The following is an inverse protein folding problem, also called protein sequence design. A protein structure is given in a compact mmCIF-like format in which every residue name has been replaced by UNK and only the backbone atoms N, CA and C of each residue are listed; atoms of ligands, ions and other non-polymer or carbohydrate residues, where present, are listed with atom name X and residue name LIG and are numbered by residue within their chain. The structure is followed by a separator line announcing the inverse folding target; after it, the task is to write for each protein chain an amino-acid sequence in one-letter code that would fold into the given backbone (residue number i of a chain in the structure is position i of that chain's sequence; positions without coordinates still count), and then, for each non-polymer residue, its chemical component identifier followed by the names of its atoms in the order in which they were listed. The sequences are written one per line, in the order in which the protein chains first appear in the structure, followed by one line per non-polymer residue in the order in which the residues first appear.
data_IF_048360917234
#
_entry.id   IF_048360917234
#
_cell.length_a   1.000
_cell.length_b   1.000
_cell.length_c   1.000
_cell.angle_alpha   90.00
_cell.angle_beta   90.00
_cell.angle_gamma   90.00
#
_symmetry.space_group_name_H-M   'P 1'
#
loop_
_entity.id
_entity.type
_entity.pdbx_description
1 polymer ?
#
# COMPACT_ATOMS: atom_id res chain seq x y z
N UNK A 1 -55.76 27.27 -49.56
CA UNK A 1 -55.64 25.90 -49.34
C UNK A 1 -54.25 25.47 -49.59
N UNK A 2 -53.24 26.15 -50.32
CA UNK A 2 -52.22 25.74 -50.77
C UNK A 2 -51.02 25.91 -49.42
N UNK A 3 -50.39 27.21 -48.96
CA UNK A 3 -50.07 27.19 -47.66
C UNK A 3 -50.31 26.33 -46.73
N UNK A 4 -51.41 26.13 -46.40
CA UNK A 4 -51.68 24.91 -45.63
C UNK A 4 -51.42 23.62 -45.51
N UNK A 5 -51.43 22.83 -47.14
CA UNK A 5 -51.03 22.15 -47.13
C UNK A 5 -49.54 21.93 -47.70
N UNK A 6 -48.76 23.03 -47.72
CA UNK A 6 -47.06 22.99 -47.31
C UNK A 6 -46.85 23.20 -46.28
N UNK A 7 -47.53 23.94 -45.51
CA UNK A 7 -46.99 23.38 -43.86
C UNK A 7 -46.78 22.31 -42.97
N UNK A 8 -48.16 21.27 -43.86
CA UNK A 8 -48.62 20.16 -43.04
C UNK A 8 -47.23 19.23 -43.62
N UNK A 9 -47.21 19.00 -45.09
CA UNK A 9 -46.00 18.77 -45.58
C UNK A 9 -44.23 18.78 -44.66
N UNK A 10 -44.18 20.12 -44.31
CA UNK A 10 -43.17 20.65 -43.68
C UNK A 10 -42.90 20.24 -42.34
N UNK A 11 -44.09 19.86 -42.11
CA UNK A 11 -44.33 19.44 -40.14
C UNK A 11 -43.98 17.92 -40.36
N UNK A 12 -44.52 16.70 -41.59
CA UNK A 12 -44.38 15.52 -41.05
C UNK A 12 -43.39 15.55 -41.64
N UNK A 13 -42.38 16.09 -42.50
CA UNK A 13 -41.01 15.74 -43.16
C UNK A 13 -40.08 16.08 -41.58
N UNK A 14 -39.88 16.79 -41.31
CA UNK A 14 -39.64 17.48 -39.90
C UNK A 14 -39.55 16.16 -39.00
N UNK A 15 -41.03 15.72 -38.42
CA UNK A 15 -41.29 14.78 -37.44
C UNK A 15 -40.30 13.25 -37.85
N UNK A 16 -40.63 13.16 -39.40
CA UNK A 16 -39.82 11.92 -39.84
C UNK A 16 -38.69 11.60 -39.71
N UNK A 17 -38.07 13.68 -40.31
CA UNK A 17 -36.36 13.45 -39.80
C UNK A 17 -36.25 13.18 -38.59
N UNK A 18 -36.82 13.77 -37.74
CA UNK A 18 -36.67 13.68 -35.86
C UNK A 18 -37.09 12.18 -36.10
N UNK A 19 -37.31 11.50 -35.90
CA UNK A 19 -38.03 10.21 -35.60
C UNK A 19 -36.68 9.25 -36.15
N UNK A 20 -36.68 9.47 -37.65
CA UNK A 20 -35.16 8.63 -37.92
C UNK A 20 -33.86 9.06 -37.45
N UNK A 21 -33.89 10.19 -36.65
CA UNK A 21 -32.46 10.99 -36.14
C UNK A 21 -32.78 10.34 -34.57
N UNK A 22 -33.64 10.12 -34.23
CA UNK A 22 -34.03 10.07 -32.74
C UNK A 22 -33.94 8.26 -32.51
N UNK A 23 -34.28 7.32 -33.57
CA UNK A 23 -34.16 6.24 -33.93
C UNK A 23 -32.74 5.64 -33.74
N UNK A 24 -32.07 6.09 -34.84
CA UNK A 24 -30.74 6.32 -34.97
C UNK A 24 -29.55 6.74 -33.93
N UNK A 25 -30.28 7.36 -33.09
CA UNK A 25 -29.18 7.78 -31.97
C UNK A 25 -29.58 6.79 -30.78
N UNK A 26 -30.89 5.96 -30.62
CA UNK A 26 -31.20 5.14 -29.40
C UNK A 26 -30.17 3.65 -30.21
N UNK A 27 -30.31 3.21 -31.38
CA UNK A 27 -29.59 1.89 -31.69
C UNK A 27 -28.30 2.69 -31.59
N UNK A 28 -27.33 3.90 -31.67
CA UNK A 28 -26.42 3.99 -31.42
C UNK A 28 -26.11 3.83 -29.97
N UNK A 29 -26.90 4.18 -29.26
CA UNK A 29 -26.73 4.22 -27.80
C UNK A 29 -27.09 2.91 -27.17
N UNK A 30 -27.87 2.39 -28.06
CA UNK A 30 -27.76 1.14 -27.76
C UNK A 30 -27.35 -0.37 -27.78
N UNK A 31 -26.30 0.42 -28.86
CA UNK A 31 -24.93 -0.57 -29.36
C UNK A 31 -24.01 0.07 -28.31
N UNK A 32 -23.70 1.01 -28.39
CA UNK A 32 -22.96 1.90 -27.56
C UNK A 32 -22.98 1.42 -26.40
N UNK A 33 -23.80 1.20 -25.17
CA UNK A 33 -24.47 0.86 -24.16
C UNK A 33 -24.24 -1.43 -24.02
N UNK A 34 -24.74 -1.45 -25.08
CA UNK A 34 -24.14 -3.48 -25.02
C UNK A 34 -22.77 -3.64 -25.40
N UNK A 35 -22.01 -2.53 -25.58
CA UNK A 35 -20.40 -2.75 -25.44
C UNK A 35 -19.72 -2.16 -24.54
N UNK A 36 -20.34 -1.39 -23.55
CA UNK A 36 -19.76 -1.30 -22.24
C UNK A 36 -19.95 -2.70 -21.57
N UNK A 37 -18.71 -3.39 -22.23
CA UNK A 37 -18.25 -4.53 -21.42
C UNK A 37 -17.77 -4.08 -19.98
N UNK A 38 -18.37 -3.49 -18.78
CA UNK A 38 -17.79 -2.98 -17.38
C UNK A 38 -17.20 -4.17 -17.35
N UNK A 39 -15.59 -4.25 -17.83
CA UNK A 39 -14.24 -4.84 -17.61
C UNK A 39 -14.76 -4.53 -16.10
N UNK A 40 -15.04 -5.29 -15.05
CA UNK A 40 -15.47 -5.63 -14.01
C UNK A 40 -14.18 -5.67 -13.49
N UNK A 41 -12.67 -4.42 -13.33
CA UNK A 41 -11.19 -4.95 -13.42
C UNK A 41 -11.17 -5.86 -12.15
N UNK A 42 -10.93 -7.01 -12.35
CA UNK A 42 -10.33 -8.26 -11.76
C UNK A 42 -9.70 -7.67 -10.46
N UNK A 43 -10.41 -8.27 -9.19
CA UNK A 43 -9.55 -7.94 -8.57
C UNK A 43 -8.19 -8.34 -8.14
N UNK A 44 -7.10 -7.83 -8.28
CA UNK A 44 -5.47 -8.49 -7.86
C UNK A 44 -5.47 -9.27 -6.48
N UNK A 45 -4.63 -10.72 -6.64
CA UNK A 45 -4.42 -11.32 -5.73
C UNK A 45 -3.67 -10.87 -4.75
N UNK A 46 -3.67 -10.85 -4.02
CA UNK A 46 -2.80 -9.87 -2.65
C UNK A 46 -2.26 -11.08 -1.56
N UNK A 47 -0.85 -10.49 -1.18
CA UNK A 47 -0.36 -10.99 0.17
C UNK A 47 -0.09 -9.95 0.61
N UNK A 48 0.20 -10.18 2.05
CA UNK A 48 0.34 -9.42 3.66
C UNK A 48 1.84 -10.14 3.53
N UNK A 49 2.71 -10.02 3.50
CA UNK A 49 3.98 -10.70 4.44
C UNK A 49 4.82 -9.59 5.20
N UNK A 50 4.93 -10.86 6.09
CA UNK A 50 5.92 -10.24 7.50
C UNK A 50 6.73 -10.97 7.88
N UNK A 51 7.97 -10.49 8.42
CA UNK A 51 9.42 -11.19 8.22
C UNK A 51 9.80 -10.93 10.00
N UNK A 52 9.88 -12.42 10.59
CA UNK A 52 10.73 -12.21 12.16
C UNK A 52 12.31 -12.46 11.94
N UNK A 53 13.11 -11.69 12.97
CA UNK A 53 14.42 -12.09 13.15
C UNK A 53 14.30 -13.40 13.99
N UNK A 54 15.40 -14.00 13.48
CA UNK A 54 15.54 -15.69 14.12
C UNK A 54 14.06 -16.30 14.83
N UNK A 55 13.71 -16.82 15.77
CA UNK A 55 12.72 -17.90 15.64
C UNK A 55 11.67 -16.94 15.38
N UNK A 56 10.62 -17.67 15.31
CA UNK A 56 9.14 -17.31 15.03
C UNK A 56 8.21 -17.27 16.03
N UNK A 57 8.94 -16.20 17.08
CA UNK A 57 8.21 -15.70 17.72
C UNK A 57 7.13 -14.58 17.96
N UNK A 58 6.11 -14.49 17.95
CA UNK A 58 4.87 -13.22 17.80
C UNK A 58 4.82 -12.28 19.12
N UNK A 59 5.17 -12.83 20.14
CA UNK A 59 4.41 -12.27 21.74
C UNK A 59 5.63 -10.80 21.70
N UNK A 60 6.28 -10.42 20.68
CA UNK A 60 6.55 -8.90 20.93
C UNK A 60 5.37 -8.27 20.35
N UNK A 61 4.99 -8.67 19.13
CA UNK A 61 4.27 -7.74 17.93
C UNK A 61 2.80 -8.64 18.03
N UNK A 62 2.41 -8.82 19.20
CA UNK A 62 1.04 -10.03 18.62
C UNK A 62 0.17 -9.36 18.51
N UNK A 63 -0.42 -7.92 18.96
CA UNK A 63 -1.18 -6.97 18.42
C UNK A 63 -1.42 -6.33 16.73
N UNK A 64 -0.55 -6.36 17.05
CA UNK A 64 0.27 -5.86 15.23
C UNK A 64 -0.42 -7.35 14.24
N UNK A 65 0.76 -8.26 14.64
CA UNK A 65 0.21 -9.33 14.03
C UNK A 65 -0.92 -9.60 13.92
N UNK A 66 -1.64 -9.76 14.73
CA UNK A 66 -3.35 -10.35 15.09
C UNK A 66 -4.21 -9.24 14.04
N UNK A 67 -3.75 -7.98 14.24
CA UNK A 67 -4.61 -7.13 13.61
C UNK A 67 -4.11 -7.22 11.62
N UNK A 68 -2.97 -7.56 11.39
CA UNK A 68 -2.92 -7.72 10.03
C UNK A 68 -3.31 -9.09 9.96
N UNK A 69 -3.18 -9.94 10.55
CA UNK A 69 -3.75 -11.45 10.29
C UNK A 69 -5.50 -11.29 9.95
N UNK A 70 -5.96 -10.88 11.01
CA UNK A 70 -7.66 -11.02 10.74
C UNK A 70 -8.34 -9.71 10.23
N UNK A 71 -7.17 -9.05 9.41
CA UNK A 71 -7.50 -7.96 8.34
C UNK A 71 -7.65 -9.03 7.12
N UNK A 72 -6.29 -9.64 6.66
CA UNK A 72 -6.36 -10.50 6.02
C UNK A 72 -7.45 -11.02 5.88
N UNK A 73 -8.09 -11.92 6.45
CA UNK A 73 -8.62 -12.89 6.63
C UNK A 73 -9.94 -12.43 5.75
N UNK A 74 -10.44 -10.88 6.38
CA UNK A 74 -11.70 -10.00 5.97
C UNK A 74 -11.75 -10.12 5.16
N UNK A 75 -10.26 -9.88 4.12
CA UNK A 75 -10.67 -9.34 2.63
C UNK A 75 -10.30 -10.19 1.75
N UNK A 76 -10.28 -11.73 2.45
CA UNK A 76 -9.09 -12.72 1.38
C UNK A 76 -8.15 -12.46 0.57
N UNK A 77 -7.12 -12.00 1.67
CA UNK A 77 -6.02 -11.38 1.26
C UNK A 77 -5.20 -13.23 2.04
N UNK A 78 -3.99 -13.38 0.93
CA UNK A 78 -3.34 -14.20 1.99
C UNK A 78 -1.91 -13.46 3.31
N UNK A 79 -1.47 -14.16 4.65
CA UNK A 79 -0.99 -13.18 5.16
C UNK A 79 0.16 -14.34 5.54
N UNK A 80 1.35 -14.40 5.07
CA UNK A 80 2.18 -14.52 5.10
C UNK A 80 3.14 -14.29 6.38
N UNK A 81 3.29 -14.96 7.01
CA UNK A 81 4.62 -14.95 8.74
C UNK A 81 5.52 -15.71 8.09
N UNK A 82 6.66 -15.22 8.24
CA UNK A 82 8.24 -16.23 8.54
C UNK A 82 9.20 -15.38 8.98
N UNK A 83 10.00 -16.70 9.25
CA UNK A 83 11.09 -16.42 10.12
C UNK A 83 12.21 -16.18 9.18
N UNK A 84 13.13 -15.52 9.83
CA UNK A 84 14.93 -15.45 8.51
C UNK A 84 15.38 -16.87 8.59
N UNK A 85 15.17 -17.43 9.36
CA UNK A 85 15.97 -19.03 9.62
C UNK A 85 15.28 -19.94 8.59
N UNK A 86 16.50 -20.38 7.73
CA UNK A 86 16.30 -21.29 7.02
C UNK A 86 16.78 -20.45 5.36
N UNK A 87 16.86 -19.61 5.15
CA UNK A 87 17.16 -18.30 3.80
C UNK A 87 18.92 -18.07 3.78
N UNK A 88 19.19 -18.46 4.69
CA UNK A 88 20.59 -18.07 4.90
C UNK A 88 21.86 -18.85 3.88
N UNK A 89 21.23 -19.83 3.13
CA UNK A 89 21.67 -20.06 1.53
C UNK A 89 21.53 -19.51 0.51
N UNK A 90 19.89 -19.28 0.47
CA UNK A 90 19.88 -18.23 -0.73
C UNK A 90 19.68 -16.67 -0.26
N UNK A 91 19.73 -16.18 0.71
CA UNK A 91 19.54 -14.77 0.71
C UNK A 91 20.75 -14.27 1.98
N UNK A 92 22.46 -14.24 1.67
CA UNK A 92 23.59 -14.00 2.50
C UNK A 92 23.67 -12.64 3.10
N UNK A 93 22.84 -11.92 3.02
CA UNK A 93 22.98 -10.61 3.71
C UNK A 93 22.95 -11.09 5.26
N UNK A 94 23.48 -10.62 6.12
CA UNK A 94 23.93 -10.78 7.05
C UNK A 94 23.15 -9.88 8.15
N UNK A 95 22.69 -8.70 7.65
CA UNK A 95 21.98 -7.57 8.54
C UNK A 95 20.61 -8.10 8.04
N UNK A 96 20.05 -8.32 9.08
CA UNK A 96 18.08 -8.84 8.66
C UNK A 96 17.49 -7.73 7.69
N UNK A 97 17.61 -6.56 8.25
CA UNK A 97 16.78 -5.04 7.68
C UNK A 97 17.28 -5.34 6.24
N UNK A 98 18.36 -5.85 5.33
CA UNK A 98 18.24 -6.05 4.26
C UNK A 98 18.48 -7.48 3.59
N UNK A 99 18.26 -8.19 4.84
CA UNK A 99 17.90 -9.61 4.47
C UNK A 99 16.94 -9.95 3.74
N UNK A 100 15.59 -9.03 4.78
CA UNK A 100 14.11 -9.42 4.52
C UNK A 100 13.98 -8.62 2.82
N UNK A 101 14.26 -7.93 2.41
CA UNK A 101 14.00 -7.87 0.84
C UNK A 101 14.38 -9.05 -0.29
N UNK A 102 15.37 -9.47 0.32
CA UNK A 102 15.91 -10.87 -0.49
C UNK A 102 14.84 -11.86 -0.37
N UNK A 103 14.69 -12.11 0.85
CA UNK A 103 13.30 -13.31 1.20
C UNK A 103 12.44 -12.81 0.72
N UNK A 104 11.31 -11.36 0.90
CA UNK A 104 10.53 -11.12 0.26
C UNK A 104 10.64 -10.97 -1.45
N UNK A 105 11.62 -10.52 -2.13
CA UNK A 105 12.05 -11.10 -3.49
C UNK A 105 11.58 -12.54 -4.04
N UNK A 106 12.00 -13.42 -3.01
CA UNK A 106 11.85 -14.86 -3.34
C UNK A 106 10.20 -15.78 -3.23
N UNK A 107 9.75 -14.77 -2.34
CA UNK A 107 8.32 -14.91 -2.26
C UNK A 107 7.45 -14.60 -3.27
N UNK A 108 7.66 -13.42 -3.96
CA UNK A 108 7.50 -12.51 -4.86
C UNK A 108 7.34 -13.73 -5.88
N UNK A 109 8.43 -14.46 -6.08
CA UNK A 109 9.12 -15.15 -7.45
C UNK A 109 8.28 -16.17 -7.25
N UNK A 110 8.23 -17.19 -6.55
CA UNK A 110 7.80 -18.56 -6.07
C UNK A 110 6.24 -18.41 -5.59
N UNK A 111 5.48 -17.34 -5.37
CA UNK A 111 4.06 -17.79 -5.50
C UNK A 111 3.20 -16.94 -6.26
N UNK A 112 1.92 -16.89 -6.77
CA UNK A 112 0.91 -16.51 -8.18
C UNK A 112 0.28 -15.30 -7.43
N UNK A 113 0.81 -14.53 -6.46
CA UNK A 113 0.28 -13.54 -6.26
C UNK A 113 0.68 -12.31 -7.26
N UNK A 114 -0.23 -11.32 -7.77
CA UNK A 114 -0.25 -9.87 -8.07
C UNK A 114 0.67 -9.35 -7.21
N UNK A 115 0.50 -8.82 -6.57
CA UNK A 115 1.08 -7.67 -5.19
C UNK A 115 1.17 -8.53 -4.35
N UNK A 116 2.65 -8.08 -3.47
CA UNK A 116 3.02 -8.06 -1.75
C UNK A 116 2.73 -6.70 -1.30
N UNK A 117 2.36 -6.93 -0.15
CA UNK A 117 2.08 -5.99 0.73
C UNK A 117 3.24 -6.55 1.78
N UNK A 118 4.21 -5.71 1.91
CA UNK A 118 5.54 -6.00 2.72
C UNK A 118 5.13 -5.53 3.84
N UNK A 119 4.86 -5.80 5.31
CA UNK A 119 4.96 -4.76 6.64
C UNK A 119 6.03 -5.95 7.17
N UNK A 120 6.94 -4.78 8.24
CA UNK A 120 7.02 -4.76 9.36
C UNK A 120 6.14 -5.66 10.49
N UNK A 121 6.50 -6.05 11.65
CA UNK A 121 6.43 -7.03 12.26
C UNK A 121 5.05 -6.09 13.42
N UNK A 122 5.89 -5.25 13.70
CA UNK A 122 5.43 -4.16 14.35
C UNK A 122 4.24 -3.09 13.74
N UNK A 123 3.99 -3.33 12.60
CA UNK A 123 2.36 -2.60 11.70
C UNK A 123 1.74 -3.22 12.04
N UNK A 124 0.55 -2.48 12.16
CA UNK A 124 -0.62 -3.04 12.36
C UNK A 124 -1.50 -2.21 12.01
N UNK A 125 -2.85 -3.37 11.71
CA UNK A 125 -4.29 -2.75 11.13
C UNK A 125 -4.94 -1.82 12.35
N UNK A 126 -5.21 -0.62 12.03
CA UNK A 126 -6.26 0.46 12.57
C UNK A 126 -7.40 0.83 12.76
N UNK A 127 -7.32 0.63 10.80
CA UNK A 127 -8.96 0.58 10.38
C UNK A 127 -9.19 -0.09 8.76
N UNK A 128 -10.17 -1.57 9.26
CA UNK A 128 -10.35 -2.56 8.49
C UNK A 128 -10.74 -2.00 7.31
N UNK A 129 -11.79 -0.74 7.19
CA UNK A 129 -12.21 -0.36 6.18
C UNK A 129 -12.03 -0.15 5.00
N UNK A 130 -10.29 0.37 5.25
CA UNK A 130 -10.17 0.56 4.12
C UNK A 130 -9.21 -0.45 2.80
N UNK A 131 -8.88 -0.99 1.99
CA UNK A 131 -8.87 -1.86 1.35
C UNK A 131 -7.46 -1.38 0.77
N UNK A 132 -6.38 -2.29 0.37
CA UNK A 132 -5.17 -2.02 0.14
C UNK A 132 -4.81 -1.74 -1.22
N UNK A 133 -6.21 -2.11 -2.29
CA UNK A 133 -6.66 -1.78 -3.52
C UNK A 133 -6.54 -0.37 -3.95
N UNK A 134 -6.99 0.47 -2.93
CA UNK A 134 -6.79 2.27 -2.85
C UNK A 134 -5.53 2.69 -2.94
N UNK A 135 -4.17 2.21 -2.70
CA UNK A 135 -2.86 2.27 -2.61
C UNK A 135 -1.84 2.06 -4.09
N UNK A 136 -2.80 0.60 -4.48
CA UNK A 136 -2.01 0.05 -5.71
C UNK A 136 -1.94 1.33 -7.01
N UNK A 137 -1.19 1.23 -7.81
CA UNK A 137 -0.90 1.99 -9.06
C UNK A 137 -0.41 1.01 -10.25
N UNK A 138 -1.39 0.84 -11.14
CA UNK A 138 -1.58 -0.03 -12.22
C UNK A 138 -0.02 -0.18 -12.86
N UNK A 139 0.41 0.89 -13.40
CA UNK A 139 1.82 1.30 -14.00
C UNK A 139 3.33 1.15 -13.39
N UNK A 140 2.63 1.19 -12.01
CA UNK A 140 3.94 0.98 -11.05
C UNK A 140 4.37 -0.53 -11.15
N UNK A 141 5.49 -0.71 -10.76
CA UNK A 141 5.89 -2.44 -10.11
C UNK A 141 6.00 -2.29 -8.62
N UNK A 142 6.70 -1.16 -8.02
CA UNK A 142 7.00 -0.69 -6.54
C UNK A 142 6.52 0.62 -6.47
N UNK A 143 5.83 0.45 -5.21
CA UNK A 143 5.36 1.12 -4.56
C UNK A 143 5.58 1.97 -3.00
N UNK A 144 6.14 2.46 -2.61
CA UNK A 144 6.66 3.16 -1.58
C UNK A 144 6.03 4.22 -0.97
N UNK A 145 6.08 5.15 0.01
CA UNK A 145 5.71 6.07 0.58
C UNK A 145 6.63 6.84 1.64
N UNK A 146 6.83 7.97 1.48
CA UNK A 146 7.59 8.85 2.88
C UNK A 146 7.14 9.15 4.03
N UNK A 147 7.70 8.86 4.89
CA UNK A 147 7.59 8.72 6.59
C UNK A 147 6.85 10.33 6.13
N UNK A 148 6.23 10.28 7.50
CA UNK A 148 5.50 11.66 7.86
C UNK A 148 6.59 12.89 8.71
N UNK A 149 7.27 11.84 9.76
CA UNK A 149 8.43 12.73 10.44
C UNK A 149 9.13 13.48 9.85
N UNK A 150 10.01 12.45 9.40
CA UNK A 150 11.60 12.99 8.50
C UNK A 150 11.51 12.69 6.88
N UNK A 151 12.55 13.25 6.38
CA UNK A 151 12.48 13.01 4.86
C UNK A 151 12.89 11.66 4.25
N UNK A 152 12.81 10.23 4.94
CA UNK A 152 12.67 9.23 4.68
C UNK A 152 11.82 8.45 4.01
N UNK A 153 11.98 7.35 3.21
CA UNK A 153 11.29 6.85 2.68
C UNK A 153 10.88 5.61 3.86
N UNK A 154 9.99 4.99 3.79
CA UNK A 154 9.23 3.68 4.75
C UNK A 154 10.35 2.49 4.22
N UNK A 155 11.15 1.96 4.68
CA UNK A 155 12.03 0.51 4.53
C UNK A 155 10.82 -0.67 5.02
N UNK A 156 10.27 -0.47 5.93
CA UNK A 156 9.85 -1.33 6.96
C UNK A 156 8.21 -1.75 6.13
N UNK A 157 8.06 -1.08 4.90
CA UNK A 157 6.54 -1.40 4.40
C UNK A 157 6.31 -0.80 2.85
N UNK A 158 6.46 -1.88 1.92
CA UNK A 158 6.31 -1.53 0.43
C UNK A 158 4.84 -2.25 -0.13
N UNK A 159 4.34 -2.05 -1.90
CA UNK A 159 3.83 -2.74 -2.27
C UNK A 159 4.65 -2.66 -3.50
N UNK A 160 4.71 -4.10 -3.64
CA UNK A 160 5.46 -4.80 -5.08
C UNK A 160 4.55 -5.57 -5.85
N UNK A 161 4.49 -5.35 -7.21
CA UNK A 161 4.03 -5.94 -8.31
C UNK A 161 4.85 -7.33 -8.55
N UNK A 162 4.13 -8.56 -9.13
CA UNK A 162 5.24 -10.01 -9.38
C UNK A 162 5.23 -9.04 -10.73
N UNK A 163 7.15 -9.18 -10.73
CA UNK A 163 7.63 -8.66 -12.02
C UNK A 163 8.92 -8.56 -11.94
N UNK A 164 9.54 -8.95 -12.86
CA UNK A 164 11.08 -9.22 -12.91
C UNK A 164 11.78 -7.74 -12.50
N UNK A 165 11.42 -6.38 -12.81
CA UNK A 165 11.78 -5.21 -12.24
C UNK A 165 11.63 -5.29 -10.81
N UNK A 166 10.49 -6.05 -10.22
CA UNK A 166 10.28 -5.46 -8.57
C UNK A 166 11.22 -6.39 -8.13
N UNK A 167 11.67 -7.96 -8.69
CA UNK A 167 11.83 -8.98 -7.99
C UNK A 167 13.51 -8.52 -8.00
N UNK A 168 14.45 -8.07 -8.78
CA UNK A 168 15.65 -7.27 -9.41
C UNK A 168 15.73 -6.34 -8.83
N UNK A 169 14.87 -5.57 -8.15
CA UNK A 169 15.30 -3.84 -7.36
C UNK A 169 15.27 -4.33 -5.94
N UNK A 170 14.63 -5.63 -5.42
CA UNK A 170 14.54 -6.00 -4.08
C UNK A 170 15.69 -6.87 -3.83
N UNK A 171 16.19 -7.51 -4.63
CA UNK A 171 17.70 -8.23 -4.53
C UNK A 171 18.41 -7.26 -4.52
N UNK A 172 18.73 -6.08 -5.27
CA UNK A 172 19.50 -4.99 -5.19
C UNK A 172 20.07 -4.59 -4.70
N UNK A 173 18.86 -4.32 -3.81
CA UNK A 173 18.47 -3.23 -2.38
C UNK A 173 18.99 -4.10 -1.13
N UNK A 174 18.82 -5.38 -1.49
CA UNK A 174 19.45 -6.51 -0.25
C UNK A 174 20.82 -6.44 -0.28
N UNK A 175 21.39 -6.85 -1.53
CA UNK A 175 22.73 -6.88 -2.05
C UNK A 175 23.58 -5.29 -1.80
N UNK A 176 22.47 -4.43 -1.46
CA UNK A 176 23.63 -3.23 -1.24
C UNK A 176 23.99 -3.27 0.35
N UNK A 177 24.20 -4.03 1.15
CA UNK A 177 24.49 -4.08 1.97
C UNK A 177 26.10 -4.41 2.36
N UNK A 178 26.11 -5.10 0.79
CA UNK A 178 27.73 -4.98 0.88
C UNK A 178 28.60 -3.81 0.19
N UNK A 179 27.60 -2.44 0.07
CA UNK A 179 28.18 -1.42 -1.06
C UNK A 179 28.03 -0.19 0.24
N UNK A 180 27.78 -0.26 1.83
CA UNK A 180 27.14 0.22 2.41
C UNK A 180 28.83 1.29 2.83
N UNK A 181 28.86 2.35 2.58
CA UNK A 181 30.35 3.14 3.52
C UNK A 181 30.44 2.84 4.82
N UNK A 182 31.24 2.88 5.40
CA UNK A 182 31.31 2.67 7.00
C UNK A 182 31.29 3.95 7.81
N UNK A 183 30.77 5.03 7.20
CA UNK A 183 30.22 6.12 7.65
C UNK A 183 28.32 6.13 7.44
N UNK A 184 28.14 5.49 6.62
CA UNK A 184 26.66 5.63 6.43
C UNK A 184 25.45 5.23 7.21
N UNK A 185 24.89 6.03 7.79
CA UNK A 185 24.14 5.75 8.57
C UNK A 185 22.57 5.27 8.22
N UNK A 186 21.83 4.56 8.94
CA UNK A 186 20.02 3.91 8.04
C UNK A 186 20.16 2.96 8.08
N UNK A 187 21.50 2.05 7.48
CA UNK A 187 21.03 0.57 7.18
C UNK A 187 20.21 0.41 5.99
N UNK A 188 19.52 0.04 5.61
CA UNK A 188 18.28 0.00 4.43
C UNK A 188 17.44 0.71 4.34
N UNK A 189 16.53 1.64 5.31
CA UNK A 189 16.40 2.68 4.80
C UNK A 189 17.11 4.04 4.04
N UNK A 190 18.85 4.29 4.40
CA UNK A 190 18.96 4.84 3.91
C UNK A 190 19.35 3.84 2.60
N UNK A 191 20.00 3.15 3.01
CA UNK A 191 19.85 2.21 1.30
C UNK A 191 19.22 2.60 0.08
N UNK A 192 17.71 2.99 0.60
CA UNK A 192 16.29 2.78 -0.77
C UNK A 192 16.72 3.98 -1.30
N UNK A 193 17.32 4.98 -0.59
CA UNK A 193 17.36 6.25 -1.15
C UNK A 193 18.57 6.00 -2.45
N UNK A 194 19.45 5.36 -2.23
CA UNK A 194 20.24 5.19 -3.14
C UNK A 194 20.24 4.49 -4.44
N UNK A 195 19.16 3.14 -3.94
CA UNK A 195 18.96 2.07 -4.90
C UNK A 195 17.74 2.90 -5.82
N UNK A 196 17.28 3.52 -5.50
CA UNK A 196 16.38 4.27 -6.07
C UNK A 196 17.01 5.13 -7.26
N UNK A 197 17.79 5.51 -6.46
CA UNK A 197 18.37 6.92 -7.90
C UNK A 197 19.33 5.63 -8.68
N UNK A 198 19.86 4.92 -8.35
CA UNK A 198 20.59 4.37 -9.62
C UNK A 198 19.99 3.69 -10.46
N UNK A 199 18.93 3.24 -9.97
CA UNK A 199 17.39 2.43 -11.02
C UNK A 199 17.29 3.77 -11.72
N UNK A 200 17.10 5.28 -11.72
CA UNK A 200 16.15 6.39 -12.16
C UNK A 200 17.45 6.85 -13.42
N UNK A 201 18.46 6.58 -12.47
CA UNK A 201 19.93 7.24 -13.58
C UNK A 201 20.29 6.42 -14.39
N UNK A 202 20.24 5.29 -14.63
CA UNK A 202 20.38 3.78 -16.15
C UNK A 202 18.54 4.44 -16.49
N UNK A 203 17.74 4.67 -16.27
CA UNK A 203 16.76 4.90 -17.22
C UNK A 203 16.98 6.32 -17.43
N UNK A 204 17.50 7.53 -16.60
CA UNK A 204 17.46 8.65 -17.62
C UNK A 204 19.09 9.26 -17.21
N UNK A 205 19.51 9.04 -18.36
CA UNK A 205 20.80 9.98 -18.71
C UNK A 205 20.71 11.57 -18.49
N UNK A 206 20.41 11.81 -17.07
CA UNK A 206 20.13 13.01 -16.78
C UNK A 206 20.35 13.26 -15.39
N UNK A 207 20.75 14.96 -15.10
CA UNK A 207 22.09 15.28 -13.73
C UNK A 207 20.45 15.04 -12.37
N UNK A 208 21.87 14.74 -11.87
CA UNK A 208 21.24 14.00 -9.94
C UNK A 208 19.91 14.99 -9.59
N UNK A 209 20.07 16.45 -9.22
CA UNK A 209 19.52 17.27 -8.83
C UNK A 209 17.84 17.49 -8.92
N UNK A 210 17.62 16.92 -10.63
CA UNK A 210 16.29 16.70 -11.24
C UNK A 210 15.09 16.12 -10.74
N UNK A 211 16.05 14.79 -10.73
CA UNK A 211 15.99 13.55 -10.60
C UNK A 211 15.13 13.21 -8.90
N UNK A 212 15.18 13.27 -7.70
CA UNK A 212 14.60 13.27 -7.09
C UNK A 212 13.72 14.16 -6.67
N UNK A 213 12.92 15.08 -8.04
CA UNK A 213 12.09 15.86 -7.15
C UNK A 213 10.86 15.72 -8.24
N UNK A 214 11.22 14.82 -9.47
CA UNK A 214 10.52 14.02 -10.45
C UNK A 214 10.14 12.28 -9.90
N UNK A 215 9.65 12.68 -8.66
CA UNK A 215 8.78 11.27 -8.20
C UNK A 215 8.28 10.66 -9.13
N UNK A 216 8.28 9.71 -9.81
CA UNK A 216 7.55 8.40 -10.58
C UNK A 216 8.42 8.26 -11.68
N UNK A 217 9.20 7.64 -12.10
CA UNK A 217 9.27 6.86 -13.15
C UNK A 217 8.05 5.74 -13.34
N UNK A 218 7.52 5.58 -14.56
CA UNK A 218 6.57 4.51 -14.52
C UNK A 218 6.68 3.46 -13.68
N UNK A 219 7.46 2.90 -13.36
CA UNK A 219 8.09 1.55 -12.51
C UNK A 219 7.87 2.03 -10.79
N UNK A 220 8.41 3.15 -10.03
CA UNK A 220 8.42 3.32 -9.36
C UNK A 220 8.05 4.64 -8.80
N UNK A 221 6.73 4.22 -7.91
CA UNK A 221 6.07 5.38 -7.05
C UNK A 221 6.18 5.36 -5.41
N UNK A 222 6.54 6.74 -5.54
CA UNK A 222 6.20 7.26 -3.80
C UNK A 222 5.32 8.22 -3.52
N UNK A 223 4.72 7.57 -2.83
CA UNK A 223 3.58 8.38 -2.17
C UNK A 223 4.28 9.36 -1.09
N UNK A 224 3.46 10.58 -1.47
CA UNK A 224 3.86 11.78 -0.05
C UNK A 224 3.82 11.30 0.84
N UNK A 225 4.30 12.26 2.09
CA UNK A 225 4.06 12.40 3.45
C UNK A 225 2.66 12.49 3.42
N UNK A 226 2.13 11.71 4.33
CA UNK A 226 0.40 11.63 4.97
C UNK A 226 -0.43 10.66 3.82
N UNK A 227 0.04 10.60 2.62
CA UNK A 227 -0.77 9.80 1.59
C UNK A 227 -0.24 8.21 1.59
N UNK A 228 0.33 8.11 2.49
CA UNK A 228 0.88 6.48 2.28
C UNK A 228 -0.54 5.46 3.26
N UNK A 229 0.02 4.56 3.94
CA UNK A 229 -1.06 3.44 4.25
C UNK A 229 -0.81 3.24 5.70
N UNK A 230 0.60 3.42 5.87
CA UNK A 230 0.95 3.28 7.76
C UNK A 230 1.75 4.68 8.20
N UNK A 231 1.89 5.11 9.74
CA UNK A 231 2.43 6.20 10.07
C UNK A 231 2.62 5.49 11.34
N UNK A 232 3.86 6.35 12.19
CA UNK A 232 4.20 5.81 13.62
C UNK A 232 2.87 6.40 14.08
N UNK A 233 2.39 5.51 15.61
CA UNK A 233 1.45 5.78 16.26
C UNK A 233 1.54 6.90 17.20
N UNK A 234 3.26 6.93 17.52
CA UNK A 234 3.43 8.03 18.52
C UNK A 234 3.04 9.81 18.00
N UNK A 235 2.84 9.48 16.57
CA UNK A 235 2.97 10.85 16.19
C UNK A 235 1.64 11.54 16.35
N UNK A 236 0.62 10.80 16.92
CA UNK A 236 -1.01 11.52 17.59
C UNK A 236 -1.07 10.56 18.59
N UNK A 237 -0.39 9.69 19.07
CA UNK A 237 -0.74 9.42 20.62
C UNK A 237 -1.60 8.02 20.19
N UNK A 238 -1.81 7.52 19.76
CA UNK A 238 -2.08 6.40 18.61
C UNK A 238 -3.99 6.40 17.95
N UNK A 239 -4.15 8.30 17.87
CA UNK A 239 -5.25 8.83 17.53
C UNK A 239 -5.41 8.49 15.94
N UNK A 240 -6.67 8.02 15.30
CA UNK A 240 -6.49 7.95 14.11
C UNK A 240 -7.67 7.99 13.29
N UNK A 241 -7.90 8.94 12.21
CA UNK A 241 -9.06 9.02 11.37
C UNK A 241 -9.74 8.01 10.75
N UNK A 242 -10.80 7.59 10.93
CA UNK A 242 -11.74 6.78 9.98
C UNK A 242 -11.70 7.17 8.30
N UNK A 243 -11.37 8.80 7.55
CA UNK A 243 -11.03 8.48 6.38
C UNK A 243 -9.98 8.48 6.07
N UNK A 244 -8.86 8.57 6.65
CA UNK A 244 -7.39 8.70 6.34
C UNK A 244 -6.56 7.38 6.43
N UNK A 245 -6.76 6.92 7.55
CA UNK A 245 -5.81 6.35 8.67
C UNK A 245 -5.63 4.86 8.35
N UNK A 246 -4.98 3.93 7.60
CA UNK A 246 -4.81 2.63 7.49
C UNK A 246 -4.15 1.61 8.08
N UNK A 247 -3.13 1.82 9.33
CA UNK A 247 -2.11 1.42 9.56
C UNK A 247 -1.38 1.79 10.32
N UNK A 248 -0.88 1.43 11.20
CA UNK A 248 0.37 2.13 12.39
C UNK A 248 1.46 1.30 12.43
N UNK A 249 2.47 2.22 12.29
CA UNK A 249 3.83 1.23 12.76
C UNK A 249 5.11 1.78 14.46
N UNK A 250 5.45 1.12 14.64
CA UNK A 250 5.44 1.38 16.25
C UNK A 250 4.76 0.58 16.76
N UNK A 251 4.28 -0.59 16.97
CA UNK A 251 3.30 -1.49 17.39
C UNK A 251 4.00 -2.38 18.59
N UNK A 252 4.88 -2.12 18.80
CA UNK A 252 5.69 -3.20 19.61
C UNK A 252 4.69 -3.42 21.23
N UNK A 253 4.89 -4.84 21.60
CA UNK A 253 4.11 -4.77 22.95
C UNK A 253 5.02 -4.24 24.09
N UNK A 254 6.36 -4.48 23.88
CA UNK A 254 7.11 -3.47 25.18
C UNK A 254 6.80 -1.66 25.51
N UNK A 255 6.38 -1.30 24.19
CA UNK A 255 5.92 0.32 24.37
C UNK A 255 4.30 0.24 24.23
N UNK A 256 3.56 -1.00 24.53
CA UNK A 256 1.86 -0.21 24.72
C UNK A 256 2.03 0.07 26.33
N UNK A 257 1.24 1.26 25.78
CA UNK A 257 0.61 1.89 27.39
C UNK A 257 -1.00 1.51 27.29
N UNK A 258 -1.58 1.28 28.84
CA UNK A 258 -2.58 1.37 28.96
C UNK A 258 -3.37 2.48 28.66
N UNK A 259 -4.64 2.66 28.23
CA UNK A 259 -5.50 3.60 27.83
C UNK A 259 -6.06 4.71 29.10
N UNK A 260 -5.66 6.15 29.30
CA UNK A 260 -6.07 6.46 30.72
C UNK A 260 -6.91 8.09 30.14
N UNK A 261 -7.42 8.20 30.90
CA UNK A 261 -8.43 9.25 30.90
C UNK A 261 -8.20 10.75 30.06
N UNK A 262 -6.92 10.97 30.80
CA UNK A 262 -6.37 12.43 30.03
C UNK A 262 -6.37 12.01 28.49
N UNK A 263 -6.07 10.72 27.74
CA UNK A 263 -5.92 10.40 26.43
C UNK A 263 -7.10 10.46 25.93
N UNK A 264 -8.67 10.38 26.72
CA UNK A 264 -9.58 10.85 26.11
C UNK A 264 -9.23 12.65 25.58
N UNK A 265 -9.05 13.49 25.95
CA UNK A 265 -9.20 14.52 25.58
C UNK A 265 -8.16 14.72 24.23
N UNK A 266 -8.39 15.96 23.92
CA UNK A 266 -7.62 15.95 22.48
C UNK A 266 -6.49 17.52 22.46
N UNK A 267 -7.16 18.07 23.68
CA UNK A 267 -6.69 19.23 24.37
C UNK A 267 -5.75 19.52 25.53
N UNK A 268 -5.70 18.20 26.11
CA UNK A 268 -4.44 18.23 27.24
C UNK A 268 -3.20 17.77 26.54
N UNK A 269 -2.93 17.68 25.55
CA UNK A 269 -1.82 16.76 24.64
C UNK A 269 -0.96 17.81 24.12
N UNK A 270 0.29 17.26 25.37
CA UNK A 270 1.54 17.74 25.06
C UNK A 270 2.06 16.59 24.26
N UNK A 271 2.56 16.60 22.94
CA UNK A 271 2.92 15.80 21.90
C UNK A 271 4.22 15.69 22.54
N UNK A 272 4.55 14.24 22.60
CA UNK A 272 5.73 14.10 23.64
C UNK A 272 6.51 14.43 23.37
N UNK A 273 7.32 15.01 24.35
CA UNK A 273 8.60 15.87 23.99
C UNK A 273 9.86 14.93 24.88
N UNK A 274 9.74 13.68 23.48
CA UNK A 274 11.10 13.05 23.80
C UNK A 274 10.89 11.68 23.83
N UNK A 275 9.62 11.01 24.17
CA UNK A 275 9.34 9.53 24.45
C UNK A 275 8.64 8.86 22.66
N UNK A 276 9.74 8.80 22.39
CA UNK A 276 9.68 8.36 20.09
C UNK A 276 9.15 6.54 20.89
N UNK A 277 8.04 6.09 20.26
CA UNK A 277 7.72 4.65 20.25
C UNK A 277 6.48 4.19 21.33
N UNK A 278 5.63 4.94 22.36
CA UNK A 278 4.88 4.83 23.09
C UNK A 278 3.92 4.54 22.22
N UNK A 279 2.85 3.15 22.23
CA UNK A 279 1.37 3.58 21.48
C UNK A 279 0.18 3.00 22.39
N UNK A 280 -1.47 3.17 22.27
CA UNK A 280 -1.99 2.67 23.42
C UNK A 280 -3.59 2.02 21.80
N UNK A 281 -3.71 0.98 22.36
CA UNK A 281 -4.62 0.10 21.64
C UNK A 281 -5.88 0.39 21.35
N UNK A 282 -6.36 0.94 20.71
CA UNK A 282 -7.73 1.88 20.18
C UNK A 282 -8.76 0.73 20.02
N UNK A 283 -8.25 -0.28 20.02
CA UNK A 283 -9.50 -1.00 19.59
C UNK A 283 -10.26 -1.14 21.16
N UNK A 284 -11.50 -0.84 20.82
CA UNK A 284 -12.53 -0.63 22.00
C UNK A 284 -12.58 -2.01 22.58
N UNK A 285 -12.46 -3.06 21.53
CA UNK A 285 -13.00 -4.39 22.08
C UNK A 285 -11.42 -5.44 22.07
N UNK A 286 -11.31 -6.30 22.47
CA UNK A 286 -10.29 -7.10 22.17
C UNK A 286 -9.85 -7.38 20.77
N UNK A 287 -8.94 -8.12 19.63
CA UNK A 287 -9.54 -8.62 18.73
C UNK A 287 -9.94 -9.86 18.71
N UNK A 288 -10.84 -10.24 18.30
CA UNK A 288 -11.31 -12.06 18.19
C UNK A 288 -10.87 -12.39 17.29
N UNK A 289 -10.30 -12.99 17.33
CA UNK A 289 -9.32 -14.08 15.93
C UNK A 289 -10.60 -14.88 15.30
N UNK A 290 -11.68 -15.58 16.05
CA UNK A 290 -12.53 -16.44 15.75
C UNK A 290 -13.62 -15.63 14.91
N UNK A 291 -13.95 -14.38 15.04
CA UNK A 291 -15.10 -13.46 14.34
C UNK A 291 -14.37 -12.95 13.09
N UNK A 292 -12.93 -12.85 12.53
CA UNK A 292 -12.30 -12.60 11.22
C UNK A 292 -12.78 -12.73 10.12
N UNK A 293 -13.58 -14.47 10.41
CA UNK A 293 -13.90 -14.67 9.22
C UNK A 293 -15.47 -14.82 9.08
N UNK A 294 -16.06 -14.28 9.78
CA UNK A 294 -17.46 -14.76 10.50
C UNK A 294 -18.32 -13.09 10.37
N UNK A 295 -17.26 -11.96 9.90
CA UNK A 295 -18.07 -10.84 10.03
C UNK A 295 -18.16 -10.09 8.85
N UNK A 296 -18.19 -11.10 7.70
CA UNK A 296 -18.78 -11.15 6.08
C UNK A 296 -20.59 -11.84 6.71
N UNK A 297 -20.88 -12.66 7.10
CA UNK A 297 -22.28 -12.49 6.99
C UNK A 297 -23.17 -11.79 7.42
#
# INVERSE_FOLDING_TARGET
LFYLTLFLAIVIFAAFIYGRFYTDLKVRSGFFLSRIDFFEKRRPSIAIVSLLNGSLSTAKYKTALNSVKCYALQNDYEFILKSDEGYEGLCRQRDFFFKRHCIVANILESHDFEWILFTDTDIGVVNEKIRIEKYIKDDAHIIFYDRIFNFEIMAGSYLAKKSNFSITFLRGWANYEKKIPPRFSGSDNGAIHVRISLVVEKTKRIHFAKALKIQTNRSIYVYKKGMGWARDAWLTNSHWSLERDFMFHALKEKDRRNFTMADKSVFSRRLSNGDYFPWINTLRTPLDMEKCRKSKA
#
